data_IF_987662498009
#
_entry.id   IF_987662498009
#
_cell.length_a   1.000
_cell.length_b   1.000
_cell.length_c   1.000
_cell.angle_alpha   90.00
_cell.angle_beta   90.00
_cell.angle_gamma   90.00
#
_symmetry.space_group_name_H-M   'P 1'
#
loop_
_entity.id
_entity.type
_entity.pdbx_description
1 polymer ?
#
# COMPACT_ATOMS: atom_id res chain seq x y z
N UNK A 1 -19.19 -38.52 5.96
CA UNK A 1 -18.44 -37.99 7.13
C UNK A 1 -17.35 -37.18 7.02
N UNK A 2 -17.22 -36.31 8.06
CA UNK A 2 -15.98 -34.66 7.96
C UNK A 2 -14.93 -35.86 8.49
N UNK A 3 -13.82 -35.82 8.11
CA UNK A 3 -12.30 -36.67 8.52
C UNK A 3 -11.92 -35.92 9.74
N UNK A 4 -11.10 -36.98 10.16
CA UNK A 4 -10.04 -36.55 11.62
C UNK A 4 -9.93 -34.75 11.47
N UNK A 5 -9.18 -34.51 10.35
CA UNK A 5 -9.21 -33.11 10.25
C UNK A 5 -9.49 -31.99 10.10
N UNK A 6 -10.87 -32.41 9.23
CA UNK A 6 -11.95 -31.65 9.20
C UNK A 6 -12.51 -31.29 10.32
N UNK A 7 -12.75 -31.98 11.73
CA UNK A 7 -13.07 -31.59 12.88
C UNK A 7 -11.89 -31.09 13.77
N UNK A 8 -10.97 -31.22 13.24
CA UNK A 8 -9.35 -30.29 13.98
C UNK A 8 -9.42 -28.74 13.36
N UNK A 9 -9.41 -28.88 11.98
CA UNK A 9 -10.11 -27.51 11.47
C UNK A 9 -11.04 -26.50 12.02
N UNK A 10 -12.37 -27.36 11.97
CA UNK A 10 -13.52 -26.61 12.73
C UNK A 10 -13.37 -26.31 14.21
N UNK A 11 -12.91 -27.21 14.78
CA UNK A 11 -12.50 -26.96 16.13
C UNK A 11 -11.63 -25.56 16.30
N UNK A 12 -10.17 -25.61 15.51
CA UNK A 12 -9.54 -24.16 15.60
C UNK A 12 -9.92 -22.99 15.26
N UNK A 13 -11.04 -23.19 13.96
CA UNK A 13 -11.67 -22.32 13.32
C UNK A 13 -12.92 -21.45 14.24
N UNK A 14 -13.55 -22.70 14.99
CA UNK A 14 -14.68 -21.89 16.00
C UNK A 14 -14.02 -21.42 17.34
N UNK A 15 -12.90 -21.66 17.97
CA UNK A 15 -11.85 -21.31 18.80
C UNK A 15 -11.37 -19.69 18.63
N UNK A 16 -11.44 -19.47 16.93
CA UNK A 16 -10.59 -18.09 16.68
C UNK A 16 -11.50 -17.57 16.28
N UNK A 17 -12.91 -17.73 16.09
CA UNK A 17 -14.36 -16.94 15.24
C UNK A 17 -15.38 -16.92 16.78
N UNK A 18 -15.41 -18.06 17.23
CA UNK A 18 -16.63 -18.07 18.24
C UNK A 18 -16.72 -17.32 19.00
N UNK A 19 -17.64 -17.41 19.98
CA UNK A 19 -18.13 -16.55 20.82
C UNK A 19 -16.49 -16.33 22.29
N UNK A 20 -15.94 -14.94 22.23
CA UNK A 20 -14.77 -14.55 23.12
C UNK A 20 -13.09 -14.75 22.22
N UNK A 21 -13.83 -15.00 21.19
CA UNK A 21 -12.74 -15.45 19.88
C UNK A 21 -11.81 -14.13 19.56
N UNK A 22 -10.57 -14.27 19.15
CA UNK A 22 -10.26 -12.92 18.60
C UNK A 22 -10.51 -12.01 17.56
N UNK A 23 -11.14 -13.14 16.84
CA UNK A 23 -12.13 -12.33 15.21
C UNK A 23 -13.42 -12.31 15.89
N UNK A 24 -14.01 -11.45 15.58
CA UNK A 24 -14.99 -11.35 15.64
C UNK A 24 -16.08 -11.15 14.64
N UNK A 25 -16.86 -12.14 13.77
CA UNK A 25 -17.70 -12.08 12.58
C UNK A 25 -18.66 -11.30 12.81
N UNK A 26 -18.84 -10.28 11.57
CA UNK A 26 -20.39 -9.58 11.75
C UNK A 26 -21.02 -9.86 10.23
N UNK A 27 -21.40 -9.48 10.03
CA UNK A 27 -22.19 -8.72 8.51
C UNK A 27 -22.71 -7.46 8.07
N UNK A 28 -22.39 -7.19 6.66
CA UNK A 28 -22.71 -5.74 6.07
C UNK A 28 -23.51 -5.91 5.24
N UNK A 29 -24.44 -4.89 5.11
CA UNK A 29 -25.19 -4.87 3.27
C UNK A 29 -24.34 -4.13 2.38
N UNK A 30 -23.47 -4.93 1.16
CA UNK A 30 -22.87 -4.20 0.32
C UNK A 30 -23.80 -4.82 -1.24
N UNK A 31 -23.84 -3.85 -2.17
CA UNK A 31 -24.67 -4.22 -3.55
C UNK A 31 -25.79 -5.05 -3.02
N UNK A 32 -26.59 -4.62 -2.63
CA UNK A 32 -27.96 -5.65 -2.30
C UNK A 32 -27.83 -6.94 -2.00
N UNK A 33 -26.19 -7.04 -1.28
CA UNK A 33 -25.90 -8.68 -0.55
C UNK A 33 -25.47 -8.52 0.70
N UNK A 34 -25.73 -9.86 1.30
CA UNK A 34 -25.48 -10.18 3.11
C UNK A 34 -23.58 -10.38 3.08
N UNK A 35 -22.90 -9.67 3.07
CA UNK A 35 -21.30 -10.05 2.80
C UNK A 35 -20.93 -10.33 4.71
N UNK A 36 -20.02 -11.21 4.77
CA UNK A 36 -19.28 -11.66 6.04
C UNK A 36 -18.08 -10.97 6.36
N UNK A 37 -18.09 -9.69 7.38
CA UNK A 37 -16.83 -9.19 7.37
C UNK A 37 -16.60 -9.32 9.11
N UNK A 38 -15.41 -8.79 9.66
CA UNK A 38 -14.69 -8.91 10.68
C UNK A 38 -14.94 -7.34 11.22
N UNK A 39 -15.59 -7.41 12.37
CA UNK A 39 -16.20 -6.43 12.84
C UNK A 39 -15.29 -5.70 13.39
N UNK A 40 -14.44 -6.70 14.19
CA UNK A 40 -13.51 -5.78 14.67
C UNK A 40 -11.73 -5.49 14.42
N UNK A 41 -11.99 -5.41 13.30
CA UNK A 41 -10.79 -5.18 12.46
C UNK A 41 -10.68 -3.95 11.99
N UNK A 42 -9.75 -3.26 12.24
CA UNK A 42 -9.17 -2.12 11.65
C UNK A 42 -10.46 -1.36 10.20
N UNK A 43 -11.07 -0.53 9.91
CA UNK A 43 -12.45 -0.25 8.93
C UNK A 43 -11.29 0.28 7.09
N UNK A 44 -10.27 0.43 7.75
CA UNK A 44 -9.19 0.39 6.58
C UNK A 44 -7.92 0.13 6.44
N UNK A 45 -7.51 -0.03 5.46
CA UNK A 45 -5.66 -0.99 5.42
C UNK A 45 -5.00 0.12 6.12
N UNK A 46 -5.37 1.66 5.89
CA UNK A 46 -4.21 2.72 6.48
C UNK A 46 -4.12 2.46 8.10
N UNK A 47 -5.37 2.42 8.63
CA UNK A 47 -5.80 2.11 10.33
C UNK A 47 -4.61 0.82 10.40
N UNK A 48 -5.37 -0.30 9.79
CA UNK A 48 -4.75 -1.60 9.95
C UNK A 48 -3.17 -1.83 9.54
N UNK A 49 -2.51 -0.89 8.92
CA UNK A 49 -0.80 -1.34 9.24
C UNK A 49 -0.77 -0.26 10.03
N UNK A 50 -0.94 0.83 10.62
CA UNK A 50 -0.74 1.64 11.66
C UNK A 50 -0.97 0.69 12.89
N UNK A 51 -2.11 -0.10 13.04
CA UNK A 51 -2.27 -1.01 14.03
C UNK A 51 -0.70 -2.14 14.46
N UNK A 52 -0.69 -2.53 12.97
CA UNK A 52 0.79 -3.29 13.63
C UNK A 52 1.61 -2.48 13.28
N UNK A 53 1.96 -1.19 13.16
CA UNK A 53 3.19 -0.74 13.46
C UNK A 53 3.22 -0.22 14.58
N UNK A 54 2.49 0.14 15.15
CA UNK A 54 2.11 0.11 16.71
C UNK A 54 2.70 -0.83 17.49
N UNK A 55 2.09 -2.54 17.66
CA UNK A 55 2.06 -3.79 18.18
C UNK A 55 3.65 -4.15 17.89
N UNK A 56 3.89 -4.05 16.31
CA UNK A 56 5.53 -5.01 16.43
C UNK A 56 6.71 -3.53 16.40
N UNK A 57 6.31 -2.13 16.29
CA UNK A 57 7.74 -1.17 16.80
C UNK A 57 8.97 -1.52 15.91
N UNK A 58 9.57 -1.88 16.61
CA UNK A 58 10.91 -2.05 15.98
C UNK A 58 11.36 -3.44 15.42
N UNK A 59 10.65 -4.34 15.27
CA UNK A 59 10.42 -5.81 14.74
C UNK A 59 10.72 -5.67 13.34
N UNK A 60 11.75 -6.53 12.89
CA UNK A 60 11.31 -6.63 11.38
C UNK A 60 10.18 -6.82 10.38
N UNK A 61 10.09 -6.05 9.51
CA UNK A 61 9.33 -6.18 8.71
C UNK A 61 9.37 -6.41 7.12
N UNK A 62 10.67 -5.70 6.67
CA UNK A 62 11.10 -5.83 5.36
C UNK A 62 12.35 -6.12 5.26
N UNK A 63 12.46 -7.10 4.42
CA UNK A 63 14.17 -7.59 4.42
C UNK A 63 14.63 -7.79 2.70
N UNK A 64 15.34 -6.88 2.10
CA UNK A 64 15.58 -6.49 0.70
C UNK A 64 17.66 -6.26 0.47
N UNK A 65 17.67 -7.65 0.32
CA UNK A 65 19.62 -7.61 0.32
C UNK A 65 19.74 -7.66 1.90
N UNK A 66 20.61 -6.75 2.07
CA UNK A 66 21.14 -6.33 3.68
C UNK A 66 20.35 -5.41 4.35
N UNK A 67 19.39 -4.57 3.70
CA UNK A 67 18.19 -3.65 4.32
C UNK A 67 17.22 -4.15 4.80
N UNK A 68 17.26 -3.86 6.22
CA UNK A 68 16.10 -4.41 7.10
C UNK A 68 15.28 -3.02 7.75
N UNK A 69 14.30 -3.28 7.32
CA UNK A 69 13.29 -2.25 7.75
C UNK A 69 12.06 -2.67 8.87
N UNK A 70 12.20 -2.09 10.20
CA UNK A 70 11.34 -2.29 11.17
C UNK A 70 9.70 -1.96 10.59
N UNK A 71 8.92 -2.31 11.26
CA UNK A 71 7.28 -1.75 10.72
C UNK A 71 7.17 -0.33 11.97
N UNK A 72 7.97 0.19 12.23
CA UNK A 72 7.35 1.39 12.86
C UNK A 72 8.45 1.90 11.09
N UNK A 73 9.53 1.90 10.74
CA UNK A 73 10.42 2.69 9.99
C UNK A 73 9.52 2.62 8.66
N UNK A 74 8.58 1.38 8.12
CA UNK A 74 8.20 0.90 7.13
C UNK A 74 7.09 2.04 7.04
N UNK A 75 6.74 2.18 8.50
CA UNK A 75 4.84 3.04 8.49
C UNK A 75 5.45 4.69 8.92
N UNK A 76 6.43 4.94 9.34
CA UNK A 76 7.09 6.19 8.98
C UNK A 76 7.17 6.77 7.56
N UNK A 77 8.03 6.37 6.99
CA UNK A 77 8.45 5.98 5.19
C UNK A 77 7.48 6.22 4.59
N UNK A 78 6.27 5.91 5.04
CA UNK A 78 5.25 5.42 4.34
C UNK A 78 4.39 6.54 4.32
N UNK A 79 4.07 7.17 5.46
CA UNK A 79 3.62 8.58 6.19
C UNK A 79 4.25 9.78 5.28
N UNK A 80 5.74 9.37 5.13
CA UNK A 80 6.63 10.31 4.60
C UNK A 80 6.04 10.53 3.02
N UNK A 81 5.51 9.50 2.49
CA UNK A 81 5.12 9.30 0.70
C UNK A 81 3.92 9.73 0.30
N UNK A 82 2.82 9.68 1.40
CA UNK A 82 1.68 10.16 2.02
C UNK A 82 1.49 11.53 1.79
N UNK A 83 2.44 12.32 2.75
CA UNK A 83 2.42 13.64 3.05
C UNK A 83 2.72 14.06 1.01
N UNK A 84 4.10 13.26 0.89
CA UNK A 84 4.47 13.64 -0.67
C UNK A 84 3.27 13.66 -1.73
N UNK A 85 2.83 13.31 -1.69
CA UNK A 85 1.96 12.26 -2.80
C UNK A 85 0.85 13.44 -2.61
N UNK A 86 0.35 14.07 -1.82
CA UNK A 86 -1.01 15.06 -1.31
C UNK A 86 -0.09 16.25 -1.54
N UNK A 87 0.50 16.76 -0.41
CA UNK A 87 1.02 18.10 -1.01
C UNK A 87 1.86 18.49 -2.42
N UNK A 88 2.80 17.25 -2.83
CA UNK A 88 3.88 17.53 -4.19
C UNK A 88 2.86 17.27 -5.00
N UNK A 89 2.42 16.42 -4.82
CA UNK A 89 1.44 15.34 -6.08
C UNK A 89 0.58 15.79 -6.33
N UNK A 90 -0.59 16.67 -5.38
CA UNK A 90 -1.88 16.75 -5.45
C UNK A 90 -2.82 15.71 -5.45
N UNK A 91 -2.19 14.20 -4.57
CA UNK A 91 -3.47 13.68 -4.91
C UNK A 91 -4.36 13.10 -4.04
N UNK A 92 -5.59 13.39 -4.31
CA UNK A 92 -6.42 13.59 -3.84
C UNK A 92 -7.41 11.91 -3.35
N UNK A 93 -8.07 12.04 -2.27
CA UNK A 93 -9.00 10.76 -1.85
C UNK A 93 -9.95 9.90 -3.14
N UNK A 94 -9.53 8.68 -3.31
CA UNK A 94 -10.07 8.27 -4.34
C UNK A 94 -8.95 8.42 -5.62
N UNK A 95 -8.59 9.25 -5.81
CA UNK A 95 -7.73 9.48 -7.13
C UNK A 95 -6.50 7.59 -6.98
N UNK A 96 -6.42 7.31 -8.51
CA UNK A 96 -5.66 6.39 -8.99
C UNK A 96 -4.43 6.57 -9.04
N UNK A 97 -3.54 5.94 -8.40
CA UNK A 97 -2.06 5.80 -8.79
C UNK A 97 -1.45 4.81 -8.65
N UNK A 98 -1.03 4.54 -9.93
CA UNK A 98 -0.05 3.48 -10.57
C UNK A 98 1.01 2.93 -9.84
N UNK A 99 1.27 2.13 -9.45
CA UNK A 99 2.52 1.30 -9.05
C UNK A 99 3.27 0.28 -9.91
N UNK A 100 4.39 0.68 -11.14
CA UNK A 100 4.79 -0.22 -11.84
C UNK A 100 6.60 -0.33 -11.18
N UNK A 101 6.69 -1.03 -10.94
CA UNK A 101 8.28 -1.74 -10.40
C UNK A 101 7.89 -3.22 -9.90
N UNK A 102 9.27 -3.18 -9.86
CA UNK A 102 9.69 -4.93 -9.31
C UNK A 102 9.29 -5.05 -7.62
N UNK A 103 9.48 -6.10 -6.91
CA UNK A 103 9.53 -6.07 -5.88
C UNK A 103 10.45 -5.28 -4.90
N UNK A 104 10.15 -5.03 -3.61
CA UNK A 104 11.24 -4.03 -3.51
C UNK A 104 10.91 -3.03 -2.54
N UNK A 105 11.29 -2.93 -1.37
CA UNK A 105 11.11 -2.44 0.04
C UNK A 105 10.30 -1.04 -0.10
N UNK A 106 10.30 -0.20 -1.62
CA UNK A 106 10.21 1.19 -1.96
C UNK A 106 8.49 0.16 -2.61
N UNK A 107 8.73 -0.47 -3.28
CA UNK A 107 6.90 -0.30 -3.66
C UNK A 107 6.09 -0.71 -2.44
N UNK A 108 6.56 -1.60 -1.42
CA UNK A 108 5.57 -1.79 -0.24
C UNK A 108 5.49 -0.54 0.82
N UNK A 109 6.51 0.40 0.78
CA UNK A 109 6.19 1.71 1.10
C UNK A 109 5.56 2.65 0.34
N UNK A 110 5.90 2.71 -1.09
CA UNK A 110 5.21 3.22 -1.99
C UNK A 110 3.72 3.21 -1.76
N UNK A 111 3.27 1.72 -1.98
CA UNK A 111 1.59 1.40 -1.84
C UNK A 111 1.21 1.78 -0.52
N UNK A 112 1.94 1.23 0.59
CA UNK A 112 1.44 1.57 1.81
C UNK A 112 0.79 3.07 2.04
N UNK A 113 1.95 3.89 1.51
CA UNK A 113 1.87 5.51 1.34
C UNK A 113 0.63 5.90 0.05
N UNK A 114 0.46 5.54 -0.72
CA UNK A 114 -0.71 5.55 -1.31
C UNK A 114 -1.90 5.16 -0.74
N UNK A 115 -2.11 4.89 0.12
CA UNK A 115 -3.41 4.02 1.07
C UNK A 115 -3.70 5.66 1.80
N UNK A 116 -2.38 5.51 2.60
CA UNK A 116 -2.42 6.63 3.82
C UNK A 116 -2.80 8.16 3.24
N UNK A 117 -2.45 8.13 2.02
CA UNK A 117 -3.07 9.27 1.09
C UNK A 117 -4.88 9.27 0.80
N UNK A 118 -4.98 7.83 0.83
CA UNK A 118 -6.75 7.83 0.94
C UNK A 118 -6.16 8.11 -0.96
N UNK A 119 -5.31 7.38 -1.52
CA UNK A 119 -5.59 7.25 -2.90
C UNK A 119 -5.82 5.43 -3.14
N UNK A 120 -5.91 5.53 -4.46
CA UNK A 120 -6.32 3.89 -5.20
C UNK A 120 -4.73 3.36 -5.52
N UNK A 121 -4.56 2.19 -5.13
CA UNK A 121 -3.25 1.99 -5.63
C UNK A 121 -3.38 1.05 -6.85
N UNK A 122 -2.99 1.07 -8.20
CA UNK A 122 -3.44 0.52 -8.94
C UNK A 122 -1.99 -0.24 -9.54
N UNK A 123 -1.99 -1.08 -9.42
CA UNK A 123 -0.96 -2.12 -9.02
C UNK A 123 -0.70 -2.45 -10.51
N UNK A 124 0.46 -1.89 -11.18
CA UNK A 124 0.52 -2.45 -12.92
C UNK A 124 1.40 -3.89 -13.02
N UNK A 125 1.34 -4.29 -13.74
CA UNK A 125 2.37 -5.81 -13.97
C UNK A 125 3.93 -4.85 -14.15
N UNK A 126 4.86 -5.40 -13.74
CA UNK A 126 5.94 -5.24 -13.50
C UNK A 126 6.71 -5.62 -15.02
N UNK A 127 6.17 -6.71 -15.62
CA UNK A 127 6.66 -7.46 -16.78
C UNK A 127 6.16 -6.75 -17.44
N UNK A 128 5.02 -6.22 -18.01
CA UNK A 128 4.68 -5.54 -19.19
C UNK A 128 5.39 -4.60 -19.62
N UNK A 129 5.01 -4.80 -21.03
CA UNK A 129 6.08 -3.58 -22.07
C UNK A 129 5.25 -2.35 -22.26
N UNK A 130 5.95 -1.11 -22.57
CA UNK A 130 5.57 -0.10 -23.06
C UNK A 130 4.39 0.25 -23.27
N UNK A 131 3.29 -0.22 -24.55
CA UNK A 131 2.14 -0.22 -25.09
C UNK A 131 1.43 -0.91 -24.29
N UNK A 132 1.81 -1.63 -23.30
CA UNK A 132 1.04 -3.06 -21.80
C UNK A 132 0.42 -1.95 -21.02
N UNK A 133 1.73 -1.35 -20.48
CA UNK A 133 2.10 -0.47 -18.78
C UNK A 133 0.93 0.63 -19.63
N UNK A 134 1.11 1.20 -20.46
CA UNK A 134 0.53 2.57 -20.99
C UNK A 134 -1.07 1.90 -21.03
N UNK A 135 -1.45 0.74 -21.73
CA UNK A 135 -2.35 0.58 -21.77
C UNK A 135 -3.89 0.83 -20.33
N UNK A 136 -2.36 -0.17 -19.40
CA UNK A 136 -2.84 -0.21 -17.70
C UNK A 136 -3.06 1.19 -17.43
N UNK A 137 -2.23 1.87 -17.75
CA UNK A 137 -2.33 3.33 -16.99
C UNK A 137 -3.42 3.62 -17.61
N UNK A 138 -4.05 3.90 -18.54
CA UNK A 138 -4.79 4.56 -19.24
C UNK A 138 -6.46 3.98 -19.00
N UNK A 139 -6.63 2.41 -19.11
CA UNK A 139 -8.15 1.91 -18.83
C UNK A 139 -8.02 2.34 -17.40
N UNK A 140 -7.31 2.42 -16.24
CA UNK A 140 -7.26 2.19 -14.95
C UNK A 140 -7.79 4.19 -14.50
N UNK A 141 -7.33 4.98 -15.09
CA UNK A 141 -7.50 6.49 -15.35
C UNK A 141 -6.27 6.88 -14.46
N UNK A 142 -5.42 6.32 -14.11
CA UNK A 142 -4.52 6.82 -13.41
C UNK A 142 -3.64 8.01 -13.67
N UNK A 143 -3.27 9.43 -12.73
CA UNK A 143 -2.78 10.51 -13.67
C UNK A 143 -1.36 10.41 -13.10
N UNK A 144 -0.64 9.46 -12.05
CA UNK A 144 0.02 9.70 -11.11
C UNK A 144 0.70 8.30 -11.39
N UNK A 145 1.70 7.69 -11.81
CA UNK A 145 2.12 6.45 -12.07
C UNK A 145 4.00 6.73 -11.13
N UNK A 146 4.00 5.64 -10.12
CA UNK A 146 5.38 5.20 -9.24
C UNK A 146 6.08 4.40 -10.02
N UNK A 147 7.08 4.52 -10.73
CA UNK A 147 8.00 3.34 -11.35
C UNK A 147 9.31 3.17 -11.13
N UNK A 148 9.91 1.66 -11.32
CA UNK A 148 11.20 1.81 -11.23
C UNK A 148 12.16 2.28 -12.53
N UNK A 149 13.07 2.62 -12.69
CA UNK A 149 14.19 3.57 -13.32
C UNK A 149 13.46 2.53 -14.93
N UNK A 150 13.69 1.15 -14.94
CA UNK A 150 13.35 0.22 -16.07
C UNK A 150 12.17 -0.23 -16.20
N UNK A 151 11.32 0.42 -15.45
CA UNK A 151 9.78 0.48 -16.15
C UNK A 151 9.36 2.24 -16.59
N UNK A 152 10.01 3.11 -15.69
CA UNK A 152 10.05 4.08 -16.09
C UNK A 152 10.46 4.64 -18.19
N UNK A 153 11.49 3.89 -18.13
CA UNK A 153 12.17 3.36 -19.62
C UNK A 153 11.98 3.00 -20.67
N UNK A 154 10.64 2.07 -20.06
CA UNK A 154 9.50 1.40 -21.25
C UNK A 154 8.35 2.28 -21.49
N UNK A 155 8.42 3.57 -20.56
CA UNK A 155 7.33 4.32 -20.85
C UNK A 155 7.66 5.65 -21.63
N UNK A 156 8.95 6.15 -22.39
CA UNK A 156 9.84 6.98 -22.81
C UNK A 156 9.00 6.42 -24.29
N UNK A 157 8.55 8.31 -25.21
CA UNK A 157 8.29 8.12 -26.05
C UNK A 157 6.38 7.04 -26.51
N UNK A 158 6.00 6.56 -25.27
CA UNK A 158 4.31 5.58 -25.44
C UNK A 158 3.70 6.87 -24.82
N UNK A 159 2.67 7.32 -25.26
CA UNK A 159 1.46 8.12 -25.14
C UNK A 159 0.35 7.53 -23.83
N UNK A 160 0.39 8.06 -22.94
CA UNK A 160 -0.34 7.16 -21.46
C UNK A 160 -0.84 8.08 -20.33
N UNK A 161 -0.77 9.55 -20.62
CA UNK A 161 -1.77 10.59 -19.63
C UNK A 161 -0.98 10.90 -18.47
N UNK A 162 -0.27 10.09 -17.80
CA UNK A 162 -0.41 9.82 -16.65
C UNK A 162 1.48 10.74 -16.26
N UNK A 163 1.43 11.26 -15.08
CA UNK A 163 3.00 11.57 -14.79
C UNK A 163 3.60 10.75 -14.13
N UNK A 164 4.37 10.81 -14.08
CA UNK A 164 5.59 9.33 -13.58
C UNK A 164 6.83 10.07 -12.56
N UNK A 165 6.73 9.58 -11.65
CA UNK A 165 7.83 9.55 -10.73
C UNK A 165 8.46 8.58 -10.59
N UNK A 166 9.91 8.50 -10.92
CA UNK A 166 10.74 7.27 -10.80
C UNK A 166 11.65 7.24 -10.00
N UNK A 167 11.62 5.85 -9.40
CA UNK A 167 12.63 5.65 -8.25
C UNK A 167 13.69 4.39 -8.28
N UNK A 168 14.97 5.01 -7.62
CA UNK A 168 16.04 4.43 -8.46
C UNK A 168 15.83 2.75 -6.75
N UNK A 169 15.47 2.28 -7.28
CA UNK A 169 15.60 0.66 -6.57
C UNK A 169 16.92 0.03 -5.86
N UNK A 170 17.95 1.26 -6.16
CA UNK A 170 19.68 0.31 -5.37
C UNK A 170 19.93 1.37 -4.62
N UNK A 171 19.23 1.99 -4.15
CA UNK A 171 19.07 3.21 -3.14
C UNK A 171 18.31 3.14 -1.54
N UNK A 172 18.63 2.93 -0.36
CA UNK A 172 18.14 2.88 0.61
C UNK A 172 16.61 3.78 0.60
N UNK A 173 16.24 3.30 1.13
CA UNK A 173 14.65 3.45 1.14
C UNK A 173 14.42 4.83 1.27
N UNK A 174 15.17 5.63 2.11
CA UNK A 174 14.93 6.98 2.40
C UNK A 174 15.22 8.13 0.81
N UNK A 175 16.09 7.57 0.01
CA UNK A 175 16.74 7.77 -1.09
C UNK A 175 15.95 7.58 -1.95
N UNK A 176 15.38 6.48 -1.66
CA UNK A 176 14.99 5.89 -3.13
C UNK A 176 13.08 6.47 -3.26
N UNK A 177 12.59 7.00 -2.16
CA UNK A 177 11.71 7.40 -2.03
C UNK A 177 11.40 9.03 -2.03
N UNK A 178 12.74 9.68 -1.95
CA UNK A 178 13.27 11.29 -1.98
C UNK A 178 12.24 12.01 -3.34
N UNK A 179 12.04 11.50 -4.50
CA UNK A 179 11.28 11.76 -5.53
C UNK A 179 9.71 12.34 -5.24
N UNK A 180 9.55 11.21 -4.54
CA UNK A 180 7.83 11.61 -3.84
C UNK A 180 7.46 12.60 -2.85
N UNK A 181 8.92 12.14 -1.92
CA UNK A 181 8.44 13.32 -0.41
C UNK A 181 8.87 14.47 -0.79
N UNK A 182 9.89 14.58 -1.97
CA UNK A 182 10.46 15.92 -2.28
C UNK A 182 11.51 16.27 -0.88
N UNK A 183 12.64 17.16 -1.16
CA UNK A 183 13.67 17.42 -0.32
C UNK A 183 13.52 17.71 1.31
N UNK A 184 12.47 17.79 1.61
CA UNK A 184 11.96 18.27 2.93
C UNK A 184 12.07 16.87 3.98
N UNK A 185 13.67 17.11 4.20
CA UNK A 185 14.32 16.07 5.45
C UNK A 185 13.51 16.46 6.78
N UNK A 186 12.57 17.10 7.48
CA UNK A 186 12.07 17.51 8.44
C UNK A 186 10.61 16.21 8.99
N UNK A 187 11.16 14.88 9.67
CA UNK A 187 9.98 14.30 9.93
C UNK A 187 9.09 14.60 10.79
N UNK A 188 9.17 16.20 11.32
CA UNK A 188 8.61 16.76 12.28
C UNK A 188 6.89 17.18 11.61
N UNK A 189 7.29 17.42 10.58
CA UNK A 189 6.42 18.04 9.71
C UNK A 189 5.24 16.91 9.40
N UNK A 190 5.25 15.82 9.51
CA UNK A 190 4.16 14.74 9.55
C UNK A 190 3.41 14.83 10.29
N UNK A 191 2.02 15.81 10.36
CA UNK A 191 0.70 15.78 10.98
C UNK A 191 -0.03 14.37 10.06
N UNK A 192 -0.89 13.57 10.07
CA UNK A 192 -1.63 12.69 9.51
C UNK A 192 -1.89 13.22 7.90
N UNK A 193 -2.03 13.42 6.92
CA UNK A 193 -2.97 13.86 6.24
C UNK A 193 -4.45 13.98 6.56
N UNK A 194 -5.15 15.26 6.16
CA UNK A 194 -6.57 15.40 6.57
C UNK A 194 -7.41 13.99 6.14
N UNK A 195 -7.35 13.43 5.12
CA UNK A 195 -8.18 12.29 5.11
C UNK A 195 -7.78 11.35 5.50
N UNK A 196 -7.06 10.87 6.66
CA UNK A 196 -6.88 10.22 7.86
C UNK A 196 -7.87 10.37 8.73
N UNK A 197 -8.34 11.84 8.99
CA UNK A 197 -9.66 12.32 10.00
C UNK A 197 -11.18 11.71 9.21
N UNK A 198 -11.77 10.86 10.33
CA UNK A 198 -13.27 9.88 10.07
C UNK A 198 -13.96 10.93 9.51
#
# INVERSE_FOLDING_TARGET
>A
MPSALDLRLEAAYNLITGPGGPIQLGSVERFGHQLPFISNAPTNLADYVAFFAAQHGDATFLVEGDERLSFKQVYMAARQVAAGLVEGHGVQRGDRVGLAMRNANAWCVSYIGILMAGGCATLLNGWWQGGELAAGILDSEAKLVIADVQRAARLEGVEHGAKIVTLDLTQPIDLAVAPITGSSRDPARSAPPPCCRR
#
